data_IF_803840476998
#
_entry.id   IF_803840476998
#
_cell.length_a   1.000
_cell.length_b   1.000
_cell.length_c   1.000
_cell.angle_alpha   90.00
_cell.angle_beta   90.00
_cell.angle_gamma   90.00
#
_symmetry.space_group_name_H-M   'P 1'
#
loop_
_entity.id
_entity.type
_entity.pdbx_description
1 polymer ?
#
# COMPACT_ATOMS: atom_id res chain seq x y z
N UNK A 1 -72.24 24.69 -30.33
CA UNK A 1 -71.75 23.73 -29.09
C UNK A 1 -70.79 22.76 -29.38
N UNK A 2 -69.84 22.29 -28.96
CA UNK A 2 -68.78 21.78 -28.85
C UNK A 2 -67.44 21.87 -29.21
N UNK A 3 -66.65 22.69 -28.30
CA UNK A 3 -65.52 23.17 -28.51
C UNK A 3 -64.82 23.44 -27.33
N UNK A 4 -64.90 23.03 -26.17
CA UNK A 4 -64.57 23.60 -24.69
C UNK A 4 -63.86 22.27 -23.82
N UNK A 5 -63.94 21.00 -23.78
CA UNK A 5 -63.54 20.01 -23.72
C UNK A 5 -62.52 19.29 -24.31
N UNK A 6 -60.98 20.15 -24.86
CA UNK A 6 -59.90 19.57 -25.06
C UNK A 6 -58.49 20.43 -24.38
N UNK A 7 -58.85 21.74 -23.42
CA UNK A 7 -57.54 21.99 -23.04
C UNK A 7 -57.48 21.65 -21.41
N UNK A 8 -58.12 20.65 -20.78
CA UNK A 8 -57.87 20.49 -19.07
C UNK A 8 -57.35 18.78 -19.58
N UNK A 9 -56.45 18.00 -20.39
CA UNK A 9 -55.91 17.32 -20.24
C UNK A 9 -54.18 17.14 -20.36
N UNK A 10 -54.08 18.28 -20.66
CA UNK A 10 -52.40 18.65 -20.61
C UNK A 10 -52.06 18.97 -19.47
N UNK A 11 -52.24 19.63 -18.57
CA UNK A 11 -51.60 20.26 -17.55
C UNK A 11 -51.45 18.81 -16.05
N UNK A 12 -51.49 17.69 -16.04
CA UNK A 12 -50.94 16.82 -15.44
C UNK A 12 -49.89 15.67 -15.67
N UNK A 13 -49.06 16.17 -16.52
CA UNK A 13 -47.74 15.18 -16.70
C UNK A 13 -46.99 15.95 -16.67
N UNK A 14 -46.66 17.00 -16.24
CA UNK A 14 -45.45 17.68 -15.44
C UNK A 14 -45.31 17.16 -14.14
N UNK A 15 -45.40 15.66 -13.31
CA UNK A 15 -45.01 15.13 -12.96
C UNK A 15 -43.67 15.35 -13.04
N UNK A 16 -42.91 16.02 -12.43
CA UNK A 16 -41.49 16.45 -12.23
C UNK A 16 -40.80 15.03 -11.83
N UNK A 17 -40.41 13.97 -12.42
CA UNK A 17 -39.17 13.27 -11.95
C UNK A 17 -38.22 14.32 -10.67
N UNK A 18 -38.88 14.89 -9.60
CA UNK A 18 -37.56 15.28 -8.73
C UNK A 18 -36.71 13.96 -8.81
N UNK A 19 -35.84 13.73 -8.79
CA UNK A 19 -34.94 12.12 -8.20
C UNK A 19 -34.42 13.21 -7.14
N UNK A 20 -35.26 13.02 -6.05
CA UNK A 20 -34.64 13.26 -4.54
C UNK A 20 -33.73 13.18 -4.40
N UNK A 21 -32.35 13.91 -4.60
CA UNK A 21 -31.07 13.87 -4.49
C UNK A 21 -31.05 13.76 -3.03
N UNK A 22 -30.96 11.78 -3.23
CA UNK A 22 -30.44 11.31 -2.24
C UNK A 22 -29.26 11.35 -1.00
N UNK A 23 -28.91 11.37 -0.15
CA UNK A 23 -27.57 11.66 0.67
C UNK A 23 -26.79 9.91 0.26
N UNK A 24 -25.76 9.91 0.07
CA UNK A 24 -25.43 8.52 -0.68
C UNK A 24 -23.86 8.04 -0.43
N UNK A 25 -23.03 7.33 -0.36
CA UNK A 25 -22.02 7.06 -0.34
C UNK A 25 -21.55 6.41 -1.39
N UNK A 26 -20.63 6.79 -2.66
CA UNK A 26 -20.74 5.88 -3.73
C UNK A 26 -18.99 5.39 -3.57
N UNK A 27 -19.37 4.02 -4.26
CA UNK A 27 -17.98 3.50 -4.67
C UNK A 27 -17.36 3.52 -6.09
N UNK A 28 -16.27 4.25 -6.69
CA UNK A 28 -16.36 4.02 -8.01
C UNK A 28 -16.35 2.48 -8.60
N UNK A 29 -17.12 1.81 -9.66
CA UNK A 29 -16.62 0.94 -10.15
C UNK A 29 -15.34 0.96 -11.09
N UNK A 30 -14.35 0.10 -10.47
CA UNK A 30 -12.87 -0.05 -10.85
C UNK A 30 -13.01 -1.07 -12.24
N UNK A 31 -12.28 -0.65 -13.24
CA UNK A 31 -12.56 -1.07 -14.68
C UNK A 31 -12.44 -0.30 -15.77
N UNK A 32 -10.78 -0.52 -16.86
CA UNK A 32 -10.64 0.60 -17.97
C UNK A 32 -11.74 0.56 -18.73
N UNK A 33 -12.92 0.03 -18.80
CA UNK A 33 -14.05 0.02 -19.65
C UNK A 33 -15.77 0.48 -19.01
N UNK A 34 -15.73 0.73 -17.79
CA UNK A 34 -16.68 1.08 -17.32
C UNK A 34 -16.65 1.76 -16.20
N UNK A 35 -16.92 3.32 -16.78
CA UNK A 35 -16.55 4.34 -15.45
C UNK A 35 -18.40 4.18 -15.07
N UNK A 36 -18.43 4.40 -13.70
CA UNK A 36 -19.60 4.30 -12.98
C UNK A 36 -19.20 4.29 -11.06
N UNK A 37 -20.31 4.43 -10.58
CA UNK A 37 -20.05 4.67 -9.38
C UNK A 37 -21.47 3.65 -8.62
N UNK A 38 -21.26 2.60 -7.82
CA UNK A 38 -22.23 2.15 -6.77
C UNK A 38 -22.62 2.58 -5.49
N UNK A 39 -23.85 2.56 -5.03
CA UNK A 39 -23.80 2.24 -3.58
C UNK A 39 -22.86 1.75 -2.81
N UNK A 40 -21.87 1.99 -1.54
CA UNK A 40 -21.45 2.18 -0.55
C UNK A 40 -21.81 1.23 0.51
N UNK A 41 -22.17 -0.36 0.38
CA UNK A 41 -23.01 -1.01 1.70
C UNK A 41 -22.08 -1.32 2.55
N UNK A 42 -21.03 -1.85 2.00
CA UNK A 42 -19.68 -2.21 3.10
C UNK A 42 -18.16 -2.75 1.96
N UNK A 43 -17.04 -2.30 2.99
CA UNK A 43 -15.88 -2.63 2.17
C UNK A 43 -15.20 -3.38 2.77
N UNK A 44 -14.45 -4.60 1.85
CA UNK A 44 -13.66 -5.84 2.22
C UNK A 44 -12.25 -5.20 1.56
N UNK A 45 -11.41 -5.21 2.78
CA UNK A 45 -9.89 -4.26 2.42
C UNK A 45 -9.13 -5.28 2.87
N UNK A 46 -7.82 -5.29 2.21
CA UNK A 46 -6.82 -5.84 2.39
C UNK A 46 -5.75 -4.48 3.33
N UNK A 47 -5.13 -4.98 4.33
CA UNK A 47 -4.01 -3.96 4.62
C UNK A 47 -3.25 -2.84 4.34
N UNK A 48 -2.80 -3.37 2.86
CA UNK A 48 -2.30 -2.17 2.16
C UNK A 48 -3.09 -1.53 1.07
N UNK A 49 -4.66 -1.80 0.96
CA UNK A 49 -5.45 -1.21 0.00
C UNK A 49 -5.44 0.57 0.70
N UNK A 50 -6.36 0.85 -0.28
CA UNK A 50 -6.76 2.77 0.30
C UNK A 50 -8.16 2.92 -0.45
N UNK A 51 -9.17 3.20 0.32
CA UNK A 51 -10.17 3.24 -0.78
C UNK A 51 -10.97 4.99 -0.95
N UNK A 52 -11.09 5.41 -1.90
CA UNK A 52 -11.76 6.74 -2.45
C UNK A 52 -13.29 6.94 -2.70
N UNK A 53 -13.73 7.17 -1.64
CA UNK A 53 -15.65 7.14 -2.31
C UNK A 53 -16.23 8.49 -2.11
N UNK A 54 -17.31 8.51 -3.23
CA UNK A 54 -17.72 10.13 -3.67
C UNK A 54 -18.75 9.89 -2.17
N UNK A 55 -18.78 11.28 -1.65
CA UNK A 55 -20.31 11.58 -0.83
C UNK A 55 -21.16 12.58 -2.15
N UNK A 56 -22.61 12.15 -1.68
CA UNK A 56 -23.10 12.78 -2.89
C UNK A 56 -24.35 13.66 -1.80
N UNK A 57 -24.69 14.56 -2.24
CA UNK A 57 -25.97 15.51 -1.22
C UNK A 57 -25.72 15.28 0.05
N UNK A 58 -24.49 15.37 0.49
CA UNK A 58 -24.15 15.41 2.04
C UNK A 58 -24.18 16.89 2.90
N UNK A 59 -24.23 17.60 1.99
CA UNK A 59 -23.44 19.12 2.39
C UNK A 59 -22.31 19.46 3.12
N UNK A 60 -22.33 19.82 4.34
CA UNK A 60 -21.40 19.75 4.69
C UNK A 60 -21.00 18.55 6.13
N UNK A 61 -20.71 17.39 5.19
CA UNK A 61 -20.65 16.32 6.09
C UNK A 61 -19.31 15.59 6.55
N UNK A 62 -19.67 15.40 7.82
CA UNK A 62 -18.98 14.74 8.89
C UNK A 62 -18.68 13.10 8.75
N UNK A 63 -17.51 12.49 9.59
CA UNK A 63 -17.15 10.90 9.30
C UNK A 63 -16.48 10.78 10.39
N UNK A 64 -16.82 9.42 10.71
CA UNK A 64 -16.28 8.93 12.45
C UNK A 64 -16.06 7.47 11.92
N UNK A 65 -15.23 6.66 12.84
CA UNK A 65 -14.51 5.46 12.51
C UNK A 65 -14.83 5.05 14.29
N UNK A 66 -15.70 3.36 14.16
CA UNK A 66 -15.84 3.38 15.76
C UNK A 66 -14.49 2.60 16.03
N UNK A 67 -13.82 2.34 15.16
CA UNK A 67 -12.55 1.93 16.00
C UNK A 67 -11.43 2.30 14.71
N UNK A 68 -10.38 3.23 15.35
CA UNK A 68 -9.52 4.21 14.50
C UNK A 68 -8.18 3.55 14.46
N UNK A 69 -7.92 2.69 15.41
CA UNK A 69 -7.27 1.77 15.44
C UNK A 69 -6.93 0.71 14.37
N UNK A 70 -8.00 0.00 14.05
CA UNK A 70 -8.11 -0.49 12.57
C UNK A 70 -8.70 0.01 11.43
N UNK A 71 -9.28 1.25 11.26
CA UNK A 71 -9.74 2.01 10.12
C UNK A 71 -9.87 3.26 10.48
N UNK A 72 -9.08 4.12 9.74
CA UNK A 72 -9.27 5.49 9.91
C UNK A 72 -10.00 6.42 8.90
N UNK A 73 -10.64 6.55 9.40
CA UNK A 73 -11.68 7.39 8.03
C UNK A 73 -11.78 9.18 8.10
N UNK A 74 -11.74 9.62 6.70
CA UNK A 74 -11.17 11.03 6.99
C UNK A 74 -12.02 11.96 5.61
N UNK A 75 -12.48 12.55 5.90
CA UNK A 75 -12.93 13.75 4.83
C UNK A 75 -11.60 14.45 4.46
N UNK A 76 -11.11 14.40 2.92
CA UNK A 76 -10.37 15.02 2.07
C UNK A 76 -11.23 16.06 1.28
N UNK A 77 -10.30 16.87 1.33
CA UNK A 77 -10.58 17.97 -0.06
C UNK A 77 -8.95 18.61 -0.11
N UNK A 78 -9.03 17.83 -1.87
CA UNK A 78 -7.84 18.26 -2.62
C UNK A 78 -7.92 19.86 -3.00
N UNK A 79 -5.82 20.25 -2.58
CA UNK A 79 -6.01 21.30 -2.68
C UNK A 79 -6.40 22.13 -3.97
N UNK A 80 -6.94 23.18 -3.73
CA UNK A 80 -7.97 24.18 -5.09
C UNK A 80 -9.13 23.18 -5.57
N UNK A 81 -9.42 22.40 -4.77
CA UNK A 81 -10.94 21.88 -5.46
C UNK A 81 -11.95 22.11 -4.49
N UNK A 82 -13.38 22.23 -5.46
CA UNK A 82 -14.69 22.69 -4.49
C UNK A 82 -15.57 21.23 -4.70
N UNK A 83 -14.87 20.13 -4.08
CA UNK A 83 -15.69 19.08 -4.14
C UNK A 83 -14.58 18.35 -2.92
N UNK A 84 -15.11 17.31 -2.10
CA UNK A 84 -14.69 16.37 -0.93
C UNK A 84 -14.93 14.89 -1.16
N UNK A 85 -14.10 13.95 -0.47
CA UNK A 85 -14.05 12.42 -0.94
C UNK A 85 -13.99 11.86 0.83
N UNK A 86 -14.40 10.93 0.98
CA UNK A 86 -14.37 10.32 1.73
C UNK A 86 -13.00 9.08 1.61
N UNK A 87 -12.21 9.54 2.61
CA UNK A 87 -10.89 8.83 2.29
C UNK A 87 -10.66 7.26 3.37
N UNK A 88 -10.98 6.06 3.12
CA UNK A 88 -10.70 5.23 4.28
C UNK A 88 -9.20 4.09 3.87
N UNK A 89 -8.85 4.16 5.37
CA UNK A 89 -7.32 3.40 5.49
C UNK A 89 -6.98 2.52 6.62
N UNK A 90 -7.30 1.64 5.94
CA UNK A 90 -6.80 -0.01 6.97
C UNK A 90 -5.53 0.47 7.38
N UNK A 91 -5.50 0.29 8.76
CA UNK A 91 -4.55 0.40 9.57
C UNK A 91 -4.06 -1.23 10.30
N UNK A 92 -4.75 -1.54 10.52
CA UNK A 92 -4.85 -3.07 11.61
C UNK A 92 -5.72 -3.85 10.87
N UNK A 93 -5.86 -5.28 10.84
CA UNK A 93 -6.73 -6.27 10.57
C UNK A 93 -8.31 -6.13 11.82
N UNK A 94 -9.05 -6.67 11.15
CA UNK A 94 -9.79 -6.35 12.39
C UNK A 94 -11.06 -6.02 11.59
N UNK A 95 -12.44 -5.25 12.66
CA UNK A 95 -14.01 -4.70 11.58
C UNK A 95 -14.08 -3.56 12.11
N UNK A 96 -14.50 -2.10 11.55
CA UNK A 96 -15.03 -1.18 12.21
C UNK A 96 -16.27 -0.50 11.38
N UNK A 97 -17.00 0.11 11.76
CA UNK A 97 -18.50 0.76 10.87
C UNK A 97 -18.02 1.76 10.76
N UNK A 98 -17.56 2.70 9.81
CA UNK A 98 -17.53 3.77 9.23
C UNK A 98 -18.82 4.88 9.04
N UNK A 99 -18.92 5.50 9.67
CA UNK A 99 -20.58 6.22 10.09
C UNK A 99 -20.01 7.86 9.02
N UNK A 100 -20.82 8.16 8.17
CA UNK A 100 -21.41 9.44 7.16
C UNK A 100 -22.11 10.19 7.65
N UNK A 101 -22.05 11.28 8.07
CA UNK A 101 -23.38 12.12 8.73
C UNK A 101 -23.66 13.54 7.50
N UNK A 102 -24.37 13.32 6.93
CA UNK A 102 -24.85 14.73 6.18
C UNK A 102 -25.13 15.83 7.39
N UNK A 103 -25.43 17.24 6.85
CA UNK A 103 -25.59 18.22 7.24
C UNK A 103 -27.01 18.43 7.77
N UNK A 104 -28.03 17.59 7.11
CA UNK A 104 -29.38 17.52 7.52
C UNK A 104 -29.51 16.28 8.75
N UNK A 105 -28.38 15.56 9.21
CA UNK A 105 -28.26 14.36 10.36
C UNK A 105 -28.69 13.28 9.71
N UNK A 106 -28.73 13.10 8.66
CA UNK A 106 -29.13 11.92 7.72
C UNK A 106 -27.88 11.02 7.86
N UNK A 107 -27.91 9.54 8.33
CA UNK A 107 -26.30 9.05 8.31
C UNK A 107 -26.56 7.58 7.85
N UNK A 108 -25.30 7.31 7.20
CA UNK A 108 -24.92 5.97 6.45
C UNK A 108 -23.56 5.33 6.99
N UNK A 109 -24.19 3.95 7.47
CA UNK A 109 -23.48 2.91 7.84
C UNK A 109 -22.88 2.31 6.97
N UNK A 110 -21.26 2.20 7.20
CA UNK A 110 -20.36 1.20 6.28
C UNK A 110 -19.57 0.45 7.33
N UNK A 111 -20.23 -0.47 7.38
CA UNK A 111 -19.30 -2.12 7.76
C UNK A 111 -18.16 -2.26 7.21
N UNK A 112 -16.43 -2.12 7.47
CA UNK A 112 -15.61 -2.46 7.03
C UNK A 112 -14.99 -3.79 7.82
N UNK A 113 -14.31 -4.69 7.22
CA UNK A 113 -13.77 -5.47 7.34
C UNK A 113 -12.41 -5.29 6.42
N UNK A 114 -11.08 -5.54 7.87
CA UNK A 114 -9.96 -5.13 7.14
C UNK A 114 -9.26 -6.79 7.17
N UNK A 115 -9.18 -7.63 6.06
CA UNK A 115 -7.96 -8.64 5.98
C UNK A 115 -6.55 -8.33 5.69
N UNK A 116 -5.69 -9.50 6.11
CA UNK A 116 -4.10 -9.38 5.54
C UNK A 116 -3.79 -8.91 4.37
N UNK A 117 -2.74 -8.64 3.84
CA UNK A 117 -2.39 -8.37 2.77
C UNK A 117 -0.95 -9.24 3.03
N UNK A 118 -0.81 -9.63 1.31
CA UNK A 118 0.71 -10.17 1.20
C UNK A 118 1.24 -9.67 -0.12
N UNK A 119 2.80 -9.13 0.03
CA UNK A 119 3.31 -8.87 -0.79
C UNK A 119 5.00 -10.12 -0.75
N UNK A 120 5.28 -10.51 -1.92
CA UNK A 120 6.32 -11.15 -1.98
C UNK A 120 7.67 -10.48 -2.68
N UNK A 121 8.83 -10.58 -2.12
CA UNK A 121 9.60 -9.62 -2.78
C UNK A 121 10.71 -10.67 -3.38
N UNK A 122 11.01 -11.31 -4.84
CA UNK A 122 12.20 -11.90 -5.31
C UNK A 122 12.77 -11.25 -5.30
N UNK A 123 14.48 -12.15 -5.01
CA UNK A 123 15.66 -11.71 -4.79
C UNK A 123 15.89 -12.05 -6.90
N UNK A 124 15.98 -11.20 -7.54
CA UNK A 124 15.75 -11.16 -8.73
C UNK A 124 17.17 -11.04 -9.33
N UNK A 125 18.75 -10.67 -9.06
CA UNK A 125 19.77 -10.17 -9.28
C UNK A 125 20.54 -9.36 -8.84
N UNK A 126 21.85 -9.39 -9.01
CA UNK A 126 22.92 -8.75 -8.34
C UNK A 126 23.32 -9.01 -6.79
N UNK A 127 24.63 -9.08 -6.67
CA UNK A 127 24.97 -8.59 -5.41
C UNK A 127 25.81 -6.91 -5.42
N UNK A 128 25.43 -6.23 -5.29
CA UNK A 128 26.43 -4.90 -5.06
C UNK A 128 26.49 -4.53 -3.61
N UNK A 129 27.68 -4.32 -4.16
CA UNK A 129 28.49 -3.57 -2.80
C UNK A 129 29.26 -2.24 -2.97
N UNK A 130 29.03 -1.60 -1.60
CA UNK A 130 29.91 -0.41 -1.99
C UNK A 130 30.79 -0.62 -0.49
N UNK A 131 32.25 0.15 -0.61
CA UNK A 131 33.27 -0.12 0.11
C UNK A 131 33.92 1.46 0.25
N UNK A 132 34.40 1.50 1.84
CA UNK A 132 35.32 2.99 1.76
C UNK A 132 36.03 2.75 2.58
N UNK A 133 37.30 3.60 2.60
CA UNK A 133 38.19 4.14 3.40
C UNK A 133 39.18 2.88 3.55
N UNK A 134 39.21 1.92 2.61
CA UNK A 134 40.65 0.90 2.48
C UNK A 134 41.39 0.67 1.44
N UNK A 135 42.30 -0.13 1.18
CA UNK A 135 42.98 0.00 -0.24
C UNK A 135 42.45 -0.87 -1.61
N UNK A 136 42.53 -0.68 -2.26
CA UNK A 136 41.88 -2.05 -3.63
C UNK A 136 42.04 -2.89 -3.33
N UNK A 137 43.38 -3.23 -3.07
CA UNK A 137 43.40 -4.62 -2.39
C UNK A 137 42.87 -5.34 -1.27
N UNK A 138 42.45 -4.85 -0.43
CA UNK A 138 41.85 -5.19 0.64
C UNK A 138 40.39 -5.52 0.63
N UNK A 139 39.64 -4.27 -0.45
CA UNK A 139 38.32 -4.17 -0.74
C UNK A 139 38.13 -5.45 -1.65
N UNK A 140 39.11 -5.93 -2.23
CA UNK A 140 38.41 -7.02 -3.10
C UNK A 140 38.70 -8.42 -1.68
N UNK A 141 39.52 -8.24 -1.33
CA UNK A 141 39.20 -9.71 -0.07
C UNK A 141 38.15 -9.50 0.89
N UNK A 142 37.44 -8.21 1.18
CA UNK A 142 36.25 -8.13 1.44
C UNK A 142 35.20 -8.66 0.68
N UNK A 143 35.03 -8.36 -0.51
CA UNK A 143 34.09 -8.60 -1.65
C UNK A 143 34.08 -10.01 -1.78
N UNK A 144 35.33 -11.06 -1.27
CA UNK A 144 35.68 -12.32 -1.67
C UNK A 144 34.12 -12.90 -0.50
N UNK A 145 34.42 -12.48 0.66
CA UNK A 145 33.85 -12.97 1.83
C UNK A 145 32.63 -12.45 1.91
N UNK A 146 31.82 -11.73 1.72
CA UNK A 146 30.95 -10.65 1.60
C UNK A 146 29.77 -11.22 1.79
N UNK A 147 29.30 -11.74 0.64
CA UNK A 147 27.76 -12.68 0.76
C UNK A 147 28.24 -14.01 1.17
N UNK A 148 29.28 -14.44 2.13
CA UNK A 148 29.20 -15.85 2.82
C UNK A 148 28.45 -16.03 3.42
N UNK A 149 27.53 -15.22 4.29
CA UNK A 149 26.61 -15.43 5.41
C UNK A 149 25.12 -14.75 5.03
N UNK A 150 25.05 -14.92 3.80
CA UNK A 150 23.87 -14.43 3.30
C UNK A 150 22.49 -15.73 2.78
N UNK A 151 21.59 -15.41 3.91
CA UNK A 151 20.74 -16.72 4.07
C UNK A 151 19.68 -16.37 2.66
N UNK A 152 19.70 -15.55 2.13
CA UNK A 152 18.91 -15.74 0.87
C UNK A 152 19.28 -14.88 -0.52
N UNK A 153 19.47 -16.05 -1.33
CA UNK A 153 20.07 -15.52 -2.86
C UNK A 153 19.10 -15.33 -3.77
N UNK A 154 20.13 -15.15 -4.90
CA UNK A 154 19.39 -14.66 -6.18
C UNK A 154 18.33 -16.33 -6.44
N UNK A 155 17.13 -15.79 -6.60
CA UNK A 155 16.06 -16.85 -6.98
C UNK A 155 15.08 -17.29 -5.59
N UNK A 156 15.60 -17.04 -4.39
CA UNK A 156 14.62 -17.23 -3.04
C UNK A 156 13.58 -15.67 -2.88
N UNK A 157 12.89 -15.91 -1.81
CA UNK A 157 11.94 -14.66 -1.81
C UNK A 157 11.47 -14.24 -0.37
N UNK A 158 11.57 -12.68 0.24
CA UNK A 158 10.67 -12.80 0.95
C UNK A 158 9.00 -12.13 1.21
N UNK A 159 8.29 -13.38 1.67
CA UNK A 159 6.75 -13.42 1.99
C UNK A 159 6.44 -12.60 2.86
N UNK A 160 5.76 -11.36 3.32
CA UNK A 160 5.46 -10.75 4.01
C UNK A 160 3.82 -10.59 3.98
N UNK A 161 3.46 -11.03 4.99
CA UNK A 161 2.03 -11.00 5.31
C UNK A 161 1.71 -9.59 6.11
N UNK A 162 1.37 -8.90 5.86
CA UNK A 162 0.84 -7.92 6.83
C UNK A 162 -0.26 -8.13 7.45
N UNK A 163 -0.27 -7.86 8.76
CA UNK A 163 -1.80 -7.81 9.89
C UNK A 163 -1.75 -6.50 10.33
N UNK A 164 -0.90 -5.77 10.14
CA UNK A 164 -0.68 -4.57 10.58
C UNK A 164 0.10 -3.42 9.66
N UNK A 165 -0.26 -2.45 9.13
CA UNK A 165 0.32 -1.39 8.15
C UNK A 165 1.96 -1.18 8.08
N UNK A 166 2.46 -1.65 8.57
CA UNK A 166 3.46 -1.56 8.95
C UNK A 166 4.74 -2.44 9.42
N UNK A 167 3.84 -3.75 9.80
CA UNK A 167 4.04 -4.88 10.63
C UNK A 167 3.56 -6.19 10.14
N UNK A 168 4.24 -7.46 10.09
CA UNK A 168 3.50 -8.59 9.79
C UNK A 168 4.35 -9.91 10.42
N UNK A 169 3.86 -11.16 9.68
CA UNK A 169 4.46 -12.24 9.28
C UNK A 169 5.38 -12.47 8.55
N UNK A 170 7.03 -12.31 8.32
CA UNK A 170 7.57 -13.17 7.22
C UNK A 170 7.72 -14.52 7.02
N UNK A 171 8.34 -15.19 5.93
CA UNK A 171 8.29 -16.30 5.55
C UNK A 171 9.64 -15.89 4.50
N UNK A 172 10.40 -16.59 4.73
CA UNK A 172 11.91 -16.34 3.66
C UNK A 172 12.29 -18.01 3.18
N UNK A 173 11.90 -17.71 1.76
CA UNK A 173 12.48 -19.18 1.28
C UNK A 173 13.19 -18.81 0.29
N UNK A 174 14.14 -19.69 0.43
CA UNK A 174 15.59 -20.18 -0.31
C UNK A 174 15.85 -20.81 -1.16
N UNK A 175 16.44 -20.21 -2.70
CA UNK A 175 16.31 -21.21 -4.32
C UNK A 175 15.62 -22.92 -4.06
N UNK A 176 16.72 -23.43 -2.90
CA UNK A 176 16.50 -24.85 -3.01
C UNK A 176 15.47 -25.61 -2.22
N UNK A 177 14.22 -24.38 -1.32
CA UNK A 177 12.95 -24.27 -1.13
C UNK A 177 13.14 -24.21 0.30
N UNK A 178 14.26 -24.36 1.00
CA UNK A 178 14.10 -24.27 2.96
C UNK A 178 13.33 -23.22 2.96
N UNK A 179 12.20 -23.30 3.56
CA UNK A 179 11.37 -22.00 4.78
C UNK A 179 11.88 -21.80 6.05
N UNK A 180 11.91 -20.63 6.45
CA UNK A 180 11.57 -20.09 7.74
C UNK A 180 11.11 -18.84 7.84
N UNK A 181 10.68 -19.11 9.29
CA UNK A 181 9.10 -18.09 9.70
C UNK A 181 9.99 -17.00 10.47
N UNK A 182 9.37 -16.37 10.66
CA UNK A 182 9.83 -14.82 11.52
C UNK A 182 8.79 -13.86 11.55
N UNK A 183 9.21 -12.64 11.17
CA UNK A 183 8.32 -11.50 11.89
C UNK A 183 9.04 -10.14 10.99
N UNK A 184 8.14 -9.10 10.47
CA UNK A 184 8.95 -8.07 9.64
C UNK A 184 8.47 -6.72 10.11
N UNK A 185 9.24 -5.41 10.57
CA UNK A 185 8.98 -4.26 9.93
C UNK A 185 9.15 -3.71 9.46
N UNK A 186 8.20 -2.50 9.02
CA UNK A 186 8.85 -1.81 7.26
C UNK A 186 8.29 -0.51 7.24
N UNK A 187 9.26 0.38 7.20
CA UNK A 187 8.44 1.72 7.13
C UNK A 187 8.90 2.11 4.82
N UNK A 188 8.64 2.97 4.91
CA UNK A 188 8.98 3.43 2.95
C UNK A 188 10.53 3.73 2.81
N UNK A 189 11.48 3.70 4.15
CA UNK A 189 13.14 3.67 4.18
C UNK A 189 13.29 2.43 4.48
N UNK A 190 13.21 1.94 5.06
CA UNK A 190 13.51 0.59 5.82
C UNK A 190 12.69 -1.03 6.03
N UNK A 191 13.39 -2.11 5.75
CA UNK A 191 13.18 -3.36 6.09
C UNK A 191 13.65 -4.13 7.84
N UNK A 192 12.98 -3.95 8.73
CA UNK A 192 13.71 -5.10 9.46
C UNK A 192 13.09 -6.39 9.38
N UNK A 193 14.03 -7.17 9.48
CA UNK A 193 13.25 -8.57 9.58
C UNK A 193 14.11 -9.11 10.12
N UNK A 194 13.33 -10.24 11.42
CA UNK A 194 13.59 -11.00 12.41
C UNK A 194 13.37 -12.86 11.69
N UNK A 195 14.65 -13.27 11.69
CA UNK A 195 13.88 -14.79 11.39
C UNK A 195 15.71 -15.44 11.72
N UNK A 196 15.67 -16.59 11.75
CA UNK A 196 17.13 -17.90 12.29
C UNK A 196 17.62 -17.23 13.19
N UNK A 197 16.84 -16.64 14.18
CA UNK A 197 17.62 -15.65 15.71
C UNK A 197 18.29 -14.72 15.13
N UNK A 198 18.27 -14.04 13.89
CA UNK A 198 18.77 -12.96 13.63
C UNK A 198 17.99 -11.76 13.00
N UNK A 199 18.52 -11.00 13.45
CA UNK A 199 17.78 -9.46 13.03
C UNK A 199 18.68 -8.63 12.07
N UNK A 200 18.00 -8.36 10.69
CA UNK A 200 18.78 -7.56 10.02
C UNK A 200 17.91 -6.33 9.30
N UNK A 201 18.75 -5.38 9.10
CA UNK A 201 18.03 -3.85 9.03
C UNK A 201 18.63 -3.64 7.87
N UNK A 202 17.56 -3.70 6.88
CA UNK A 202 17.84 -3.55 5.38
C UNK A 202 17.36 -1.75 5.12
N UNK A 203 18.06 -0.66 4.47
CA UNK A 203 17.82 0.61 3.75
C UNK A 203 16.90 -0.45 2.81
N UNK A 204 16.00 0.74 1.88
CA UNK A 204 15.18 0.33 0.96
C UNK A 204 15.84 1.82 -0.24
N UNK A 205 16.86 1.07 -0.99
CA UNK A 205 17.34 2.03 -2.20
C UNK A 205 16.67 2.55 -3.33
N UNK A 206 16.12 3.13 -4.06
CA UNK A 206 15.45 2.55 -5.85
C UNK A 206 16.68 3.09 -5.85
N UNK A 207 16.83 2.47 -7.64
CA UNK A 207 17.52 2.30 -8.50
C UNK A 207 18.78 3.61 -8.89
N UNK A 208 19.82 3.66 -8.79
CA UNK A 208 20.79 4.90 -9.00
C UNK A 208 20.85 5.85 -10.44
N UNK A 209 19.61 5.01 -10.89
CA UNK A 209 19.40 5.88 -12.47
C UNK A 209 18.22 7.00 -12.38
N UNK A 210 17.99 7.37 -11.09
CA UNK A 210 16.95 8.43 -11.02
C UNK A 210 15.53 8.44 -12.04
N UNK A 211 14.63 8.04 -11.06
CA UNK A 211 13.31 8.03 -12.15
C UNK A 211 13.74 7.83 -13.88
N UNK A 212 13.84 7.16 -14.62
CA UNK A 212 13.81 7.01 -16.06
C UNK A 212 12.26 6.69 -15.88
N UNK A 213 11.42 7.23 -16.52
CA UNK A 213 9.45 7.18 -17.22
C UNK A 213 9.52 5.82 -17.14
N UNK A 214 8.93 5.54 -16.01
CA UNK A 214 8.39 4.03 -16.10
C UNK A 214 7.49 4.15 -17.24
N UNK A 215 7.23 3.83 -18.12
CA UNK A 215 5.88 3.43 -18.93
C UNK A 215 4.81 2.76 -18.03
N UNK A 216 3.59 2.90 -18.38
CA UNK A 216 2.57 2.94 -17.35
C UNK A 216 2.42 1.07 -16.98
N UNK A 217 3.20 0.63 -17.94
CA UNK A 217 3.30 -1.10 -18.07
C UNK A 217 3.93 -2.05 -17.03
N UNK A 218 4.72 -1.27 -16.47
CA UNK A 218 5.24 -1.98 -15.85
C UNK A 218 5.78 -1.70 -13.92
N UNK A 219 4.35 -2.13 -13.15
CA UNK A 219 4.20 -1.60 -11.61
C UNK A 219 5.82 -2.43 -10.87
N UNK A 220 6.67 -3.13 -11.52
CA UNK A 220 7.24 -3.24 -11.02
C UNK A 220 8.91 -2.82 -10.96
N UNK A 221 8.93 -1.44 -10.09
CA UNK A 221 9.92 -1.27 -9.93
C UNK A 221 11.37 -2.15 -9.17
N UNK A 222 12.32 -2.79 -9.77
CA UNK A 222 13.05 -3.50 -8.42
C UNK A 222 13.73 -2.48 -7.83
N UNK A 223 13.75 -2.65 -6.79
CA UNK A 223 14.88 -1.79 -5.34
C UNK A 223 15.72 -2.74 -4.79
N UNK A 224 16.37 -2.05 -3.76
CA UNK A 224 17.55 -2.74 -3.51
C UNK A 224 17.30 -2.77 -2.06
N UNK A 225 17.32 -3.77 -1.19
CA UNK A 225 17.62 -4.07 0.49
C UNK A 225 19.16 -4.12 0.39
N UNK A 226 20.07 -2.63 0.83
CA UNK A 226 20.85 -2.23 1.60
C UNK A 226 21.18 -2.79 2.74
N UNK A 227 22.06 -3.33 3.09
CA UNK A 227 22.11 -3.95 4.52
C UNK A 227 23.69 -3.17 5.18
N UNK A 228 24.34 -2.56 5.94
CA UNK A 228 25.15 -1.61 6.44
C UNK A 228 26.42 -2.84 7.21
N UNK A 229 27.32 -3.88 6.90
CA UNK A 229 28.21 -4.62 7.61
C UNK A 229 29.56 -4.27 8.29
N UNK A 230 29.84 -2.69 8.26
CA UNK A 230 30.71 -1.92 8.30
C UNK A 230 31.89 -2.52 9.31
N UNK A 231 30.55 -3.07 10.80
CA UNK A 231 31.18 -3.21 12.08
C UNK A 231 31.36 -4.86 11.88
N UNK A 232 31.30 -4.90 11.09
CA UNK A 232 31.90 -7.16 11.33
C UNK A 232 33.05 -6.62 10.69
N UNK A 233 33.76 -6.05 10.24
CA UNK A 233 35.05 -5.42 9.28
C UNK A 233 36.10 -4.75 9.87
N UNK A 234 35.66 -4.00 10.93
CA UNK A 234 36.50 -3.07 11.44
C UNK A 234 37.35 -3.75 12.23
N UNK A 235 37.81 -4.78 13.42
CA UNK A 235 39.23 -5.31 13.87
C UNK A 235 39.61 -5.42 12.95
N UNK A 236 39.69 -5.93 11.75
CA UNK A 236 40.50 -6.53 10.49
C UNK A 236 41.25 -4.94 9.80
N UNK A 237 40.34 -4.14 9.52
CA UNK A 237 40.66 -3.19 8.68
C UNK A 237 40.09 -2.06 9.66
N UNK A 238 40.59 -1.11 10.47
CA UNK A 238 40.57 0.12 11.65
C UNK A 238 40.67 0.99 10.66
N UNK A 239 40.93 1.35 9.45
CA UNK A 239 40.54 2.62 8.54
C UNK A 239 39.31 2.44 7.93
N UNK A 240 38.12 1.53 7.90
CA UNK A 240 37.54 1.09 7.03
C UNK A 240 36.29 2.30 7.59
N UNK A 241 35.66 2.75 6.11
CA UNK A 241 34.38 3.91 7.00
C UNK A 241 33.21 3.26 6.64
N UNK A 242 32.75 2.43 5.35
CA UNK A 242 31.78 1.83 5.13
C UNK A 242 31.99 0.54 4.43
N UNK A 243 30.89 -0.42 4.71
CA UNK A 243 30.85 -1.29 3.72
C UNK A 243 29.72 -2.25 3.77
N UNK A 244 28.92 -1.94 2.77
CA UNK A 244 27.71 -2.14 2.11
C UNK A 244 27.49 -3.15 1.48
N UNK A 245 26.03 -4.19 1.52
CA UNK A 245 25.98 -5.38 0.72
C UNK A 245 24.65 -4.98 0.54
N UNK A 246 23.84 -5.08 -0.69
CA UNK A 246 22.64 -4.89 -1.57
C UNK A 246 22.40 -6.32 -1.95
N UNK A 247 20.68 -6.46 -2.11
CA UNK A 247 20.20 -7.14 -2.73
C UNK A 247 19.17 -6.54 -3.75
N UNK A 248 18.85 -6.96 -4.72
CA UNK A 248 18.39 -6.56 -5.98
C UNK A 248 16.53 -7.05 -5.57
N UNK A 249 15.81 -6.58 -5.64
CA UNK A 249 14.45 -7.44 -4.95
C UNK A 249 13.39 -6.72 -5.98
N UNK A 250 12.51 -7.59 -6.30
CA UNK A 250 11.15 -7.17 -7.10
C UNK A 250 9.86 -7.46 -6.65
N UNK A 251 8.86 -6.67 -6.70
CA UNK A 251 7.47 -7.62 -6.44
C UNK A 251 7.18 -8.67 -7.15
N UNK A 252 6.41 -9.78 -6.63
CA UNK A 252 6.41 -11.07 -7.68
C UNK A 252 4.78 -10.41 -8.35
N UNK A 253 4.66 -10.99 -9.54
CA UNK A 253 3.55 -10.62 -10.31
C UNK A 253 2.29 -10.74 -9.53
N UNK A 254 1.68 -11.86 -8.73
CA UNK A 254 0.43 -12.17 -8.21
C UNK A 254 0.16 -11.52 -7.22
N UNK A 255 0.96 -10.70 -6.88
CA UNK A 255 0.61 -9.84 -5.00
C UNK A 255 -0.11 -8.92 -5.12
#
# INVERSE_FOLDING_TARGET
MKTKLLFFLCSLLLVSCQDDEKFQVLRPLGGQVISGYQPCTSLDLGILSLEALEVKDGGDWTVVSSDEAVVKAEKVIPEGASYSYLSVYPLKQGKAVVTVSSEKGDKIYIPVTVGTSVRTLDVWSGELNHIEGVSKEDSLLIVEHLYDDVFLRKGGYYRLTYSEKKKGKLTVCTPDGKMEEGTFVCDYEYYDLTFDGKNIHYMVMYSETGFQEVTRTEYRIPFYLVEDVTDRYRADYPTIKLVQRAQKVRLAAND
#
